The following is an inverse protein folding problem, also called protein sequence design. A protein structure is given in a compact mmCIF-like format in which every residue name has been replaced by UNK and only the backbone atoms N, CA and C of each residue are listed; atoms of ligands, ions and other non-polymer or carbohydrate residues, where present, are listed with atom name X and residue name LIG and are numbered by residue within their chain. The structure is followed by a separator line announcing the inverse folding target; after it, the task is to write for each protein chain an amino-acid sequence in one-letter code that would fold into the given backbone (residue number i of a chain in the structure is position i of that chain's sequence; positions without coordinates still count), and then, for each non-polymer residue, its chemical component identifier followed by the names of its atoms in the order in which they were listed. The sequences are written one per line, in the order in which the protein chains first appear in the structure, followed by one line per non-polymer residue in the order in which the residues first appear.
data_IF_276592163699
#
_entry.id   IF_276592163699
#
_cell.length_a   1.000
_cell.length_b   1.000
_cell.length_c   1.000
_cell.angle_alpha   90.00
_cell.angle_beta   90.00
_cell.angle_gamma   90.00
#
_symmetry.space_group_name_H-M   'P 1'
#
loop_
_entity.id
_entity.type
_entity.pdbx_description
1 polymer ?
#
# COMPACT_ATOMS: atom_id res chain seq x y z
N UNK A 1 4.47 2.64 -2.52
CA UNK A 1 3.47 1.20 -1.92
C UNK A 1 2.28 1.07 -2.68
N UNK A 2 2.27 -0.29 -3.50
CA UNK A 2 1.52 -0.33 -4.06
C UNK A 2 0.53 -1.69 -3.76
N UNK A 3 -0.85 -0.93 -3.60
CA UNK A 3 -1.56 -2.22 -3.04
C UNK A 3 -2.84 -3.05 -4.07
N UNK A 4 -2.81 -4.27 -3.67
CA UNK A 4 -3.94 -4.63 -4.63
C UNK A 4 -3.91 -6.06 -3.60
N UNK A 5 -5.81 -6.19 -3.47
CA UNK A 5 -6.17 -7.34 -2.89
C UNK A 5 -5.84 -7.14 -1.22
N UNK A 6 -5.53 -5.65 -0.70
CA UNK A 6 -5.31 -5.64 0.19
C UNK A 6 -3.93 -5.67 1.06
N UNK A 7 -3.07 -6.25 0.11
CA UNK A 7 -1.65 -6.46 0.27
C UNK A 7 -0.91 -5.86 -0.19
N UNK A 8 0.41 -5.70 -0.07
CA UNK A 8 1.63 -4.65 -0.46
C UNK A 8 2.36 -5.81 -1.66
N UNK A 9 2.30 -5.35 -2.80
CA UNK A 9 2.82 -5.97 -3.89
C UNK A 9 3.70 -5.29 -4.91
N UNK A 10 4.48 -5.90 -5.84
CA UNK A 10 5.17 -5.43 -6.69
C UNK A 10 4.99 -5.79 -7.73
N UNK A 11 4.48 -5.41 -9.29
CA UNK A 11 4.21 -5.93 -10.44
C UNK A 11 5.38 -5.89 -11.52
N UNK A 12 5.57 -6.80 -12.10
CA UNK A 12 6.79 -7.13 -13.13
C UNK A 12 6.02 -6.56 -14.42
N UNK A 13 6.64 -5.22 -14.88
CA UNK A 13 5.99 -4.93 -16.22
C UNK A 13 4.71 -4.56 -16.25
N UNK A 14 4.21 -4.07 -15.29
CA UNK A 14 2.30 -4.10 -15.21
C UNK A 14 1.58 -5.15 -15.03
N UNK A 15 1.96 -6.32 -14.93
CA UNK A 15 1.39 -7.48 -14.60
C UNK A 15 0.61 -7.85 -13.66
N UNK A 16 -0.56 -7.42 -13.84
CA UNK A 16 -1.44 -7.78 -12.61
C UNK A 16 -1.94 -9.29 -12.07
N UNK A 17 -1.33 -9.93 -12.97
CA UNK A 17 -2.12 -11.80 -12.97
C UNK A 17 -0.87 -12.22 -12.48
N UNK A 18 0.47 -12.00 -12.05
CA UNK A 18 1.35 -12.31 -11.18
C UNK A 18 2.00 -11.41 -10.60
N UNK A 19 1.29 -10.58 -9.70
CA UNK A 19 2.31 -9.74 -8.90
C UNK A 19 2.90 -10.65 -7.91
N UNK A 20 3.87 -10.03 -6.82
CA UNK A 20 4.98 -10.59 -6.35
C UNK A 20 4.25 -9.47 -5.02
N UNK A 21 3.84 -10.51 -3.79
CA UNK A 21 3.55 -10.19 -2.75
C UNK A 21 4.32 -10.17 -1.75
N UNK A 22 4.61 -8.62 -1.21
CA UNK A 22 6.12 -8.66 -0.64
C UNK A 22 6.02 -8.54 1.34
N UNK A 23 4.93 -7.80 1.43
CA UNK A 23 3.94 -7.90 2.48
C UNK A 23 2.15 -8.58 2.47
N UNK A 24 1.86 -8.98 3.25
CA UNK A 24 0.40 -9.24 3.79
C UNK A 24 -0.36 -8.22 4.27
N UNK A 25 0.77 -7.75 4.88
CA UNK A 25 0.11 -6.71 5.88
C UNK A 25 0.60 -5.16 5.93
N UNK A 26 0.04 -4.54 5.08
CA UNK A 26 0.32 -2.91 5.25
C UNK A 26 0.63 -2.09 5.97
N UNK A 27 -0.12 -2.13 7.62
CA UNK A 27 -0.28 -1.67 8.68
C UNK A 27 1.36 -1.85 8.72
N UNK A 28 1.42 -2.99 9.16
CA UNK A 28 2.59 -3.86 9.82
C UNK A 28 3.96 -3.19 8.92
N UNK A 29 4.25 -3.31 8.08
CA UNK A 29 4.82 -2.28 6.82
C UNK A 29 5.20 -1.18 6.87
N UNK A 30 4.27 -0.31 7.29
CA UNK A 30 3.71 1.54 7.37
C UNK A 30 4.81 1.78 8.95
N UNK A 31 4.17 0.89 9.59
CA UNK A 31 5.22 1.06 11.10
C UNK A 31 6.60 0.58 11.45
N UNK A 32 6.86 -0.89 9.99
CA UNK A 32 8.16 -0.59 9.87
C UNK A 32 9.13 0.55 9.38
N UNK A 33 8.85 0.97 8.80
CA UNK A 33 9.30 2.41 7.13
C UNK A 33 9.12 3.94 8.24
N UNK A 34 7.69 3.91 9.10
CA UNK A 34 8.20 4.76 9.72
C UNK A 34 9.21 4.68 11.54
N UNK A 35 9.40 3.34 11.52
CA UNK A 35 10.38 3.34 12.65
C UNK A 35 11.89 3.54 12.20
N UNK A 36 12.03 3.39 10.93
CA UNK A 36 13.10 3.34 9.96
C UNK A 36 13.51 4.86 9.82
N UNK A 37 12.52 5.91 10.38
CA UNK A 37 12.89 6.63 9.77
C UNK A 37 11.90 7.78 8.71
N UNK A 38 11.34 6.87 7.98
CA UNK A 38 10.29 7.85 6.99
C UNK A 38 9.33 8.61 7.15
N UNK A 39 9.73 9.80 6.33
CA UNK A 39 8.79 10.95 6.34
C UNK A 39 7.63 10.74 5.90
N UNK A 40 7.95 10.54 4.41
CA UNK A 40 6.29 10.46 3.75
C UNK A 40 6.15 8.77 3.01
N UNK A 41 5.15 8.80 2.86
CA UNK A 41 4.72 7.46 2.39
C UNK A 41 3.87 7.49 0.77
N UNK A 42 4.02 7.34 -0.81
CA UNK A 42 3.35 7.31 -1.22
C UNK A 42 2.52 5.87 -1.74
N UNK A 43 1.39 6.01 -1.55
CA UNK A 43 0.33 5.03 -1.92
C UNK A 43 -0.73 4.96 -3.07
N UNK A 44 -0.47 3.76 -3.74
CA UNK A 44 -1.11 3.03 -5.11
C UNK A 44 -1.96 2.63 -5.23
N UNK A 45 -3.31 2.61 -5.40
CA UNK A 45 -4.56 1.90 -4.97
C UNK A 45 -4.80 0.94 -6.27
N UNK A 46 -4.06 0.23 -6.42
CA UNK A 46 -3.85 -0.96 -7.75
C UNK A 46 -5.43 -1.19 -8.36
N UNK A 47 -6.26 -1.59 -7.06
CA UNK A 47 -7.54 -2.18 -7.40
C UNK A 47 -8.39 -0.84 -8.11
N UNK A 48 -8.22 -0.09 -7.17
CA UNK A 48 -9.03 0.98 -7.83
C UNK A 48 -8.87 1.87 -9.42
N UNK A 49 -7.41 1.36 -9.52
CA UNK A 49 -6.85 2.27 -10.88
C UNK A 49 -7.56 1.75 -11.99
N UNK A 50 -7.66 0.30 -11.48
CA UNK A 50 -8.28 -0.87 -12.63
C UNK A 50 -10.06 -1.21 -12.24
N UNK A 51 -10.39 -0.09 -11.12
CA UNK A 51 -12.01 -0.09 -11.09
C UNK A 51 -12.88 -1.61 -10.97
N UNK A 52 -12.09 -2.40 -10.29
CA UNK A 52 -12.85 -3.30 -9.63
C UNK A 52 -12.99 -3.38 -8.40
N UNK A 53 -12.33 -3.10 -7.64
CA UNK A 53 -12.28 -2.88 -5.70
C UNK A 53 -11.08 -1.78 -5.75
N UNK A 54 -11.66 -1.55 -4.18
CA UNK A 54 -10.35 -0.67 -3.42
C UNK A 54 -9.80 -1.21 -2.12
N UNK A 55 -8.50 -0.61 -1.82
CA UNK A 55 -8.18 -0.64 -0.65
C UNK A 55 -8.68 0.63 0.17
N UNK A 56 -9.10 1.08 0.38
CA UNK A 56 -9.87 2.60 1.08
C UNK A 56 -9.47 2.25 2.63
N UNK A 57 -10.06 1.23 3.01
CA UNK A 57 -10.05 0.59 4.31
C UNK A 57 -8.53 0.76 5.04
N UNK A 58 -8.02 0.26 3.94
CA UNK A 58 -5.99 -0.10 4.42
C UNK A 58 -5.41 1.11 4.35
N UNK A 59 -6.03 2.47 3.43
CA UNK A 59 -5.87 3.44 3.51
C UNK A 59 -6.25 4.22 4.40
N UNK A 60 -7.08 4.13 4.66
CA UNK A 60 -7.96 5.56 5.62
C UNK A 60 -7.57 4.95 7.28
N UNK A 61 -6.84 3.70 7.22
CA UNK A 61 -6.13 3.00 8.89
C UNK A 61 -4.87 3.34 8.63
N UNK A 62 -3.87 3.37 7.35
CA UNK A 62 -2.63 4.27 7.13
C UNK A 62 -2.66 5.75 7.68
N UNK A 63 -3.52 6.37 7.10
CA UNK A 63 -3.85 7.83 7.69
C UNK A 63 -4.13 7.85 8.98
N UNK A 64 -4.81 7.02 9.25
CA UNK A 64 -4.74 7.53 10.96
C UNK A 64 -4.32 7.46 11.66
N UNK A 65 -3.40 5.97 12.09
CA UNK A 65 -2.50 5.42 12.59
C UNK A 65 -1.03 5.93 12.90
N UNK A 66 -0.72 6.31 11.62
CA UNK A 66 0.78 6.59 11.45
C UNK A 66 1.19 7.88 11.20
N UNK A 67 1.74 8.62 11.75
CA UNK A 67 2.40 9.93 11.33
C UNK A 67 3.25 10.43 9.83
N UNK A 68 3.07 9.21 9.35
CA UNK A 68 3.78 9.84 7.60
C UNK A 68 2.96 10.28 7.30
N UNK A 69 2.99 11.43 6.05
CA UNK A 69 2.62 11.82 5.30
C UNK A 69 2.14 11.21 4.28
N UNK A 70 1.33 10.56 4.02
CA UNK A 70 0.24 9.77 3.08
C UNK A 70 0.00 10.79 2.07
N UNK A 71 0.14 10.90 0.76
CA UNK A 71 0.20 10.90 -0.69
C UNK A 71 -1.06 9.34 -1.15
N UNK A 72 -1.67 9.59 -1.55
CA UNK A 72 -2.07 8.28 -2.58
C UNK A 72 -2.42 9.11 -3.81
#
# INVERSE_FOLDING_TARGET
MDLLGGRCVRLVKGDYEHPTVYSENPLELVLELEQAGAEHLHVVDLDAARGTANNSTVIESIVRRHRLKVQV
#
